data_IF_573901303417
#
_entry.id   IF_573901303417
#
_cell.length_a   1.000
_cell.length_b   1.000
_cell.length_c   1.000
_cell.angle_alpha   90.00
_cell.angle_beta   90.00
_cell.angle_gamma   90.00
#
_symmetry.space_group_name_H-M   'P 1'
#
loop_
_entity.id
_entity.type
_entity.pdbx_description
1 polymer ?
#
# COMPACT_ATOMS: atom_id res chain seq x y z
N UNK A 1 -5.59 -4.59 7.27
CA UNK A 1 -5.34 -3.49 6.79
C UNK A 1 -4.39 -3.18 6.21
N UNK A 2 -4.40 -2.08 5.21
CA UNK A 2 -3.58 -1.57 4.11
C UNK A 2 -2.94 -0.02 3.97
N UNK A 3 -1.58 -0.14 4.08
CA UNK A 3 -0.85 1.58 4.38
C UNK A 3 0.58 1.67 3.17
N UNK A 4 0.42 2.52 2.48
CA UNK A 4 1.29 2.73 1.67
C UNK A 4 1.75 3.96 1.47
N UNK A 5 3.29 3.80 2.00
CA UNK A 5 4.09 5.35 2.15
C UNK A 5 5.10 5.45 0.92
N UNK A 6 4.93 7.03 0.84
CA UNK A 6 6.03 7.31 0.02
C UNK A 6 7.84 7.21 0.42
N UNK A 7 8.51 7.21 -0.59
CA UNK A 7 10.07 7.59 -0.02
C UNK A 7 10.55 7.81 1.31
N UNK A 8 9.71 9.42 1.61
CA UNK A 8 10.00 10.03 2.89
C UNK A 8 9.07 9.41 4.40
N UNK A 9 8.83 8.43 4.14
CA UNK A 9 7.91 7.66 4.97
C UNK A 9 6.43 8.00 5.17
N UNK A 10 5.94 9.22 4.14
CA UNK A 10 4.22 9.56 4.59
C UNK A 10 3.66 8.82 4.07
N UNK A 11 2.58 8.62 5.05
CA UNK A 11 1.21 7.47 3.99
C UNK A 11 0.61 8.53 2.98
N UNK A 12 0.53 7.56 1.99
CA UNK A 12 0.10 8.18 0.97
C UNK A 12 -1.80 7.62 0.71
N UNK A 13 -1.78 6.28 1.17
CA UNK A 13 -2.91 5.36 0.96
C UNK A 13 -2.87 4.49 2.08
N UNK A 14 -4.42 4.36 2.32
CA UNK A 14 -4.75 3.96 3.46
C UNK A 14 -5.89 2.89 3.25
N UNK A 15 -6.11 1.73 3.64
CA UNK A 15 -7.57 1.01 2.93
C UNK A 15 -7.89 -0.02 4.39
N UNK A 16 -8.99 0.39 5.01
CA UNK A 16 -9.17 -0.41 6.11
C UNK A 16 -10.51 -1.40 5.39
N UNK A 17 -10.15 -2.48 5.07
CA UNK A 17 -11.09 -3.06 4.92
C UNK A 17 -10.97 -4.51 5.95
N UNK A 18 -12.10 -4.77 6.58
CA UNK A 18 -12.52 -6.08 7.29
C UNK A 18 -12.55 -7.34 6.65
N UNK A 19 -12.67 -7.44 5.08
CA UNK A 19 -13.01 -8.39 4.46
C UNK A 19 -11.89 -9.00 3.24
N UNK A 20 -11.36 -7.70 2.80
CA UNK A 20 -10.29 -8.08 1.66
C UNK A 20 -8.84 -8.14 2.23
N UNK A 21 -8.57 -9.85 1.98
CA UNK A 21 -7.05 -10.37 2.40
C UNK A 21 -6.17 -9.49 1.22
N UNK A 22 -6.46 -9.48 0.24
CA UNK A 22 -5.88 -9.25 -1.06
C UNK A 22 -5.88 -7.59 -1.49
N UNK A 23 -4.70 -7.13 -1.19
CA UNK A 23 -4.09 -6.25 -2.03
C UNK A 23 -3.76 -6.18 -3.59
N UNK A 24 -4.18 -5.29 -4.53
CA UNK A 24 -3.61 -5.57 -5.45
C UNK A 24 -2.87 -3.79 -5.83
N UNK A 25 -1.87 -4.35 -6.82
CA UNK A 25 -1.07 -3.01 -7.14
C UNK A 25 -2.70 -2.02 -8.15
N UNK A 26 -2.73 -2.87 -8.64
CA UNK A 26 -4.34 -1.81 -9.56
C UNK A 26 -4.93 -1.33 -8.49
N UNK A 27 -5.68 -1.41 -7.45
CA UNK A 27 -6.24 -0.24 -6.13
C UNK A 27 -5.40 0.65 -6.29
N UNK A 28 -3.79 0.82 -6.64
CA UNK A 28 -3.73 2.00 -6.71
C UNK A 28 -3.55 2.72 -7.67
N UNK A 29 -3.93 2.17 -8.81
CA UNK A 29 -4.13 2.58 -10.07
C UNK A 29 -5.24 3.52 -10.29
N UNK A 30 -5.75 4.88 -10.72
CA UNK A 30 -5.83 6.13 -10.48
C UNK A 30 -6.32 6.39 -9.14
N UNK A 31 -5.47 6.57 -8.26
CA UNK A 31 -4.78 7.61 -7.06
C UNK A 31 -4.15 8.68 -8.02
N UNK A 32 -3.27 8.44 -8.66
CA UNK A 32 -2.75 9.80 -9.26
C UNK A 32 -0.96 10.02 -8.81
N UNK A 33 -0.72 8.52 -8.18
CA UNK A 33 0.34 8.83 -7.13
C UNK A 33 1.34 8.89 -8.41
N UNK A 34 2.54 9.92 -7.98
CA UNK A 34 3.86 10.31 -8.69
C UNK A 34 4.48 8.93 -9.17
N UNK A 35 5.21 8.76 -9.93
CA UNK A 35 6.00 7.63 -10.67
C UNK A 35 6.83 8.00 -9.55
N UNK A 36 7.51 6.52 -8.71
CA UNK A 36 8.29 6.54 -7.54
C UNK A 36 8.28 5.18 -6.88
N UNK A 37 9.23 5.33 -5.69
CA UNK A 37 9.11 3.82 -5.15
C UNK A 37 8.38 4.01 -4.25
N UNK A 38 7.29 3.13 -3.63
CA UNK A 38 6.99 2.92 -2.48
C UNK A 38 6.68 1.90 -1.22
N UNK A 39 6.48 2.11 -0.68
CA UNK A 39 6.53 0.99 0.47
C UNK A 39 4.90 0.68 0.85
N UNK A 40 4.99 -1.01 0.78
CA UNK A 40 2.95 -1.06 1.31
C UNK A 40 3.42 -1.85 2.74
N UNK A 41 2.31 -1.66 3.27
CA UNK A 41 2.35 -2.23 4.81
C UNK A 41 1.15 -2.88 4.59
N UNK A 42 0.97 -4.29 5.60
CA UNK A 42 -0.29 -4.95 5.10
C UNK A 42 -0.33 -5.30 6.87
N UNK A 43 -1.38 -4.76 7.30
CA UNK A 43 -1.47 -5.56 9.01
C UNK A 43 -2.41 -6.80 9.00
N UNK A 44 -2.06 -8.18 9.26
CA UNK A 44 -3.13 -8.79 9.13
C UNK A 44 -2.92 -9.57 10.42
N UNK A 45 -4.17 -10.67 10.43
CA UNK A 45 -4.34 -10.91 12.12
C UNK A 45 -3.00 -11.47 12.95
N UNK A 46 -2.13 -12.00 12.19
CA UNK A 46 -0.62 -12.66 12.58
C UNK A 46 0.21 -12.06 12.62
N UNK A 47 -0.21 -10.86 11.88
CA UNK A 47 1.62 -9.82 11.68
C UNK A 47 1.39 -9.12 11.04
N UNK A 48 2.37 -8.58 10.36
CA UNK A 48 2.58 -7.52 9.00
C UNK A 48 3.71 -7.60 8.03
N UNK A 49 2.92 -8.11 6.74
CA UNK A 49 3.80 -8.44 5.84
C UNK A 49 4.23 -6.69 4.98
N UNK A 50 4.79 -6.54 4.60
CA UNK A 50 5.54 -5.52 3.51
C UNK A 50 6.37 -5.63 2.32
N UNK A 51 6.08 -4.67 1.72
CA UNK A 51 6.40 -5.13 0.15
C UNK A 51 7.22 -3.51 -0.33
N UNK A 52 7.67 -3.36 -1.52
CA UNK A 52 8.61 -2.20 -2.17
C UNK A 52 7.70 -2.06 -3.53
N UNK A 53 7.23 -1.23 -4.43
CA UNK A 53 6.62 -0.74 -5.20
C UNK A 53 7.40 -0.14 -6.10
N UNK A 54 7.43 -0.04 -6.94
CA UNK A 54 7.34 1.01 -8.31
C UNK A 54 6.40 1.35 -9.33
N UNK A 55 6.11 2.16 -8.91
CA UNK A 55 5.23 3.06 -10.19
C UNK A 55 5.51 4.17 -10.92
N UNK A 56 4.76 3.77 -12.34
CA UNK A 56 5.41 4.11 -13.38
C UNK A 56 4.62 4.38 -14.35
#
# INVERSE_FOLDING_TARGET
>A
MVEVFNLEGMPVYKLRSADKDNFAVSDLEGKGLPCGIYFVRIKKAHGIETAKLLIC
#
